data_IF_405699678644
#
_entry.id   IF_405699678644
#
_cell.length_a   1.000
_cell.length_b   1.000
_cell.length_c   1.000
_cell.angle_alpha   90.00
_cell.angle_beta   90.00
_cell.angle_gamma   90.00
#
_symmetry.space_group_name_H-M   'P 1'
#
loop_
_entity.id
_entity.type
_entity.pdbx_description
1 polymer ?
#
# COMPACT_ATOMS: atom_id res chain seq x y z
N UNK A 1 38.78 11.29 8.28
CA UNK A 1 37.61 10.88 7.33
C UNK A 1 36.50 11.64 6.94
N UNK A 2 36.14 11.92 5.35
CA UNK A 2 35.18 12.59 4.79
C UNK A 2 33.89 11.58 5.23
N UNK A 3 33.07 11.96 5.91
CA UNK A 3 31.66 11.29 5.97
C UNK A 3 31.07 10.99 4.44
N UNK A 4 30.40 9.92 4.44
CA UNK A 4 29.28 9.47 3.53
C UNK A 4 28.28 10.56 3.50
N UNK A 5 28.08 11.22 2.37
CA UNK A 5 26.64 11.34 1.73
C UNK A 5 25.49 11.02 1.64
N UNK A 6 24.59 11.30 2.62
CA UNK A 6 23.33 9.99 2.26
C UNK A 6 21.84 10.65 1.70
N UNK A 7 21.84 10.54 0.20
CA UNK A 7 20.33 10.77 -0.25
C UNK A 7 19.49 9.77 -0.56
N UNK A 8 18.28 10.75 0.53
CA UNK A 8 16.91 9.86 0.26
C UNK A 8 15.93 10.60 -0.88
N UNK A 9 15.37 9.59 -1.58
CA UNK A 9 14.50 10.60 -2.16
C UNK A 9 12.79 9.94 -1.74
N UNK A 10 11.91 10.47 -1.12
CA UNK A 10 10.91 10.42 -1.03
C UNK A 10 10.39 10.22 0.60
N UNK A 11 9.69 11.30 1.21
CA UNK A 11 9.31 11.50 2.06
C UNK A 11 8.14 10.98 3.24
N UNK A 12 7.97 9.43 3.13
CA UNK A 12 7.14 8.40 3.55
C UNK A 12 7.69 7.58 4.70
N UNK A 13 7.15 6.50 4.70
CA UNK A 13 7.26 5.35 5.19
C UNK A 13 8.63 5.01 5.26
N UNK A 14 9.00 4.79 4.07
CA UNK A 14 10.49 4.36 4.17
C UNK A 14 11.90 5.28 4.15
N UNK A 15 11.72 6.63 3.62
CA UNK A 15 12.54 7.55 3.94
C UNK A 15 12.52 7.81 5.51
N UNK A 16 11.30 8.19 6.10
CA UNK A 16 11.47 8.46 6.94
C UNK A 16 12.19 7.10 8.37
N UNK A 17 12.56 6.22 7.82
CA UNK A 17 12.60 4.78 8.25
C UNK A 17 13.71 4.76 8.67
N UNK A 18 14.50 4.78 7.36
CA UNK A 18 16.09 5.20 6.65
C UNK A 18 17.12 6.51 7.33
N UNK A 19 16.34 7.45 7.56
CA UNK A 19 16.51 8.70 8.38
C UNK A 19 16.64 7.90 9.72
N UNK A 20 16.01 7.59 10.53
CA UNK A 20 16.13 7.02 11.44
C UNK A 20 17.31 5.86 12.08
N UNK A 21 17.18 5.19 10.79
CA UNK A 21 18.24 3.88 11.22
C UNK A 21 19.63 4.30 10.93
N UNK A 22 19.84 5.39 9.77
CA UNK A 22 21.03 5.68 9.45
C UNK A 22 21.59 6.86 10.85
N UNK A 23 20.25 7.72 11.69
CA UNK A 23 20.84 8.09 13.36
C UNK A 23 21.19 7.28 14.17
N UNK A 24 20.67 6.09 14.38
CA UNK A 24 20.98 4.65 15.00
C UNK A 24 22.82 4.73 15.33
N UNK A 25 23.21 4.59 13.84
CA UNK A 25 24.74 3.97 13.74
C UNK A 25 26.09 5.65 13.59
N UNK A 26 25.39 6.63 12.94
CA UNK A 26 26.29 7.68 12.34
C UNK A 26 25.09 9.12 12.47
N UNK A 27 25.39 9.81 13.52
CA UNK A 27 24.82 10.81 14.09
C UNK A 27 24.77 12.24 13.59
N UNK A 28 25.96 12.20 12.33
CA UNK A 28 26.84 13.16 12.06
C UNK A 28 27.31 13.30 10.50
N UNK A 29 26.86 12.30 9.93
CA UNK A 29 26.61 11.78 8.63
C UNK A 29 26.08 12.92 8.09
N UNK A 30 26.17 14.04 6.37
CA UNK A 30 25.27 14.69 6.04
C UNK A 30 23.84 13.71 5.35
N UNK A 31 22.74 14.19 5.76
CA UNK A 31 21.54 13.59 5.13
C UNK A 31 20.86 14.61 4.11
N UNK A 32 20.56 14.55 2.97
CA UNK A 32 19.86 15.18 1.77
C UNK A 32 18.68 14.34 1.48
N UNK A 33 17.24 14.85 2.37
CA UNK A 33 16.02 14.35 1.89
C UNK A 33 15.03 14.90 1.10
N UNK A 34 15.11 14.24 -0.21
CA UNK A 34 14.48 15.09 -1.79
C UNK A 34 12.85 14.49 -1.63
N UNK A 35 11.83 15.59 -1.44
CA UNK A 35 10.58 15.52 -2.07
C UNK A 35 9.69 16.32 -2.92
N UNK A 36 9.37 15.64 -3.74
CA UNK A 36 8.13 16.80 -4.54
C UNK A 36 7.14 16.87 -3.95
N UNK A 37 6.24 17.00 -3.00
CA UNK A 37 5.79 17.52 -1.87
C UNK A 37 6.23 18.42 -1.11
N UNK A 38 5.81 19.71 -0.78
CA UNK A 38 6.46 20.72 -0.13
C UNK A 38 5.71 20.49 1.04
N UNK A 39 5.24 19.59 2.06
CA UNK A 39 5.00 19.43 3.01
C UNK A 39 5.62 18.70 4.30
N UNK A 40 5.57 18.32 5.48
CA UNK A 40 6.22 17.58 6.33
C UNK A 40 5.62 15.89 5.96
N UNK A 41 6.32 15.14 6.62
CA UNK A 41 5.86 13.83 5.83
C UNK A 41 4.30 13.40 6.85
N UNK A 42 3.21 12.69 6.06
CA UNK A 42 2.10 12.23 6.84
C UNK A 42 1.81 10.64 6.10
N UNK A 43 0.81 10.16 6.42
CA UNK A 43 0.25 8.79 6.56
C UNK A 43 -0.77 8.87 5.43
N UNK A 44 -0.43 8.51 4.21
CA UNK A 44 -1.18 8.26 2.96
C UNK A 44 -2.33 7.45 3.30
N UNK A 45 -2.19 6.38 4.21
CA UNK A 45 -3.17 5.84 4.93
C UNK A 45 -4.44 6.46 5.36
N UNK A 46 -4.30 7.49 6.50
CA UNK A 46 -5.25 8.49 6.87
C UNK A 46 -5.70 9.18 5.93
N UNK A 47 -5.66 9.35 4.78
CA UNK A 47 -6.43 10.21 3.43
C UNK A 47 -7.82 9.79 3.45
N UNK A 48 -7.78 8.48 4.00
CA UNK A 48 -9.32 8.09 3.56
C UNK A 48 -10.53 8.75 4.82
N UNK A 49 -10.01 8.51 5.88
CA UNK A 49 -10.47 8.90 7.47
C UNK A 49 -10.51 10.27 7.36
N UNK A 50 -9.59 11.34 6.63
CA UNK A 50 -9.63 12.55 6.32
C UNK A 50 -11.13 12.51 5.41
N UNK A 51 -10.80 12.23 3.83
CA UNK A 51 -12.17 11.99 3.35
C UNK A 51 -13.27 12.10 4.28
N UNK A 52 -13.33 11.09 5.05
CA UNK A 52 -15.01 10.70 5.99
C UNK A 52 -14.99 11.90 7.16
N UNK A 53 -13.75 13.04 7.00
CA UNK A 53 -14.12 13.56 8.25
C UNK A 53 -13.96 13.34 9.48
N UNK A 54 -13.06 12.38 9.91
CA UNK A 54 -12.81 11.92 11.19
C UNK A 54 -11.28 12.44 11.33
N UNK A 55 -10.20 12.49 10.73
CA UNK A 55 -9.34 13.40 10.68
C UNK A 55 -9.17 14.97 10.37
N UNK A 56 -8.32 16.00 10.92
CA UNK A 56 -7.92 17.35 10.63
C UNK A 56 -6.79 16.91 9.50
N UNK A 57 -6.76 17.90 8.37
CA UNK A 57 -5.48 18.18 7.52
C UNK A 57 -4.27 17.58 8.80
N UNK A 58 -3.63 18.48 10.17
CA UNK A 58 -2.80 18.88 10.78
C UNK A 58 -2.53 17.13 11.28
N UNK A 59 -3.74 16.56 12.06
CA UNK A 59 -3.55 15.07 12.32
C UNK A 59 -2.94 14.18 11.14
N UNK A 60 -2.64 14.37 9.88
CA UNK A 60 -2.26 13.74 8.83
C UNK A 60 -0.91 13.31 9.29
N UNK A 61 0.05 14.70 9.23
CA UNK A 61 1.29 14.66 9.88
C UNK A 61 1.80 13.49 10.96
N UNK A 62 2.77 13.01 10.45
CA UNK A 62 3.13 11.93 11.47
C UNK A 62 4.72 12.12 12.12
N UNK A 63 5.28 13.31 11.48
CA UNK A 63 6.01 14.19 12.10
C UNK A 63 6.22 15.83 12.03
N UNK A 64 6.80 16.32 13.43
CA UNK A 64 6.65 17.39 13.40
C UNK A 64 8.17 18.09 12.16
N UNK A 65 8.10 19.20 11.86
CA UNK A 65 9.29 20.23 11.38
C UNK A 65 10.36 19.90 12.04
N UNK A 66 10.41 20.05 13.77
CA UNK A 66 11.64 19.61 14.12
C UNK A 66 12.15 17.95 13.91
N UNK A 67 11.54 17.32 13.07
CA UNK A 67 12.26 16.22 12.89
C UNK A 67 13.36 16.14 12.17
N UNK A 68 13.31 16.89 11.34
CA UNK A 68 14.34 16.86 10.18
C UNK A 68 15.51 17.76 10.64
N UNK A 69 15.39 19.19 11.16
CA UNK A 69 16.12 19.27 12.06
C UNK A 69 16.97 18.82 13.04
N UNK A 70 15.89 17.74 14.48
CA UNK A 70 16.54 17.05 15.34
C UNK A 70 17.53 16.00 14.30
N UNK A 71 17.45 15.65 13.34
CA UNK A 71 18.60 14.35 12.67
C UNK A 71 18.96 15.21 11.43
N UNK A 72 19.41 16.47 11.55
CA UNK A 72 20.31 17.44 10.89
C UNK A 72 19.95 16.56 9.87
N UNK A 73 19.12 16.97 9.36
CA UNK A 73 18.32 16.51 7.48
C UNK A 73 18.50 17.97 6.38
N UNK A 74 18.98 17.78 5.44
CA UNK A 74 19.05 18.72 4.73
C UNK A 74 18.03 18.49 3.76
N UNK A 75 16.61 19.33 3.86
CA UNK A 75 15.82 19.26 2.95
C UNK A 75 15.22 19.91 1.61
N UNK A 76 15.17 19.15 0.56
CA UNK A 76 14.65 19.45 -0.76
C UNK A 76 13.43 19.43 -0.92
N UNK A 77 12.43 20.29 -0.43
CA UNK A 77 10.92 19.87 -0.37
C UNK A 77 10.40 20.90 -1.69
N UNK A 78 9.46 20.37 -2.63
CA UNK A 78 9.08 20.95 -3.74
C UNK A 78 9.78 20.68 -4.51
N UNK A 79 10.61 19.68 -4.90
CA UNK A 79 11.34 19.65 -6.25
C UNK A 79 11.03 18.03 -6.55
N UNK A 80 11.02 17.87 -7.63
CA UNK A 80 10.81 16.16 -8.47
C UNK A 80 12.71 15.79 -8.27
N UNK A 81 12.30 15.03 -8.20
CA UNK A 81 13.54 14.12 -8.51
C UNK A 81 13.40 13.72 -9.75
N UNK A 82 13.91 13.89 -11.23
CA UNK A 82 13.97 13.68 -11.98
C UNK A 82 14.74 12.45 -13.36
N UNK A 83 16.34 12.75 -12.38
CA UNK A 83 17.59 11.50 -13.05
C UNK A 83 18.02 11.15 -12.05
N UNK A 84 18.26 10.53 -11.51
CA UNK A 84 19.55 9.22 -11.10
C UNK A 84 20.99 9.20 -11.88
N UNK A 85 21.35 10.07 -12.17
CA UNK A 85 22.79 9.68 -12.64
C UNK A 85 23.97 8.87 -12.12
N UNK A 86 24.18 7.63 -11.64
CA UNK A 86 24.38 6.62 -10.39
C UNK A 86 26.03 6.77 -11.03
N UNK A 87 26.68 6.92 -12.73
CA UNK A 87 28.27 7.25 -12.88
C UNK A 87 28.88 8.28 -12.53
N UNK A 88 27.67 9.35 -12.20
CA UNK A 88 28.27 10.30 -11.86
C UNK A 88 27.69 10.88 -10.20
N UNK A 89 26.98 9.82 -9.53
CA UNK A 89 26.48 9.50 -8.37
C UNK A 89 25.60 11.00 -8.15
N UNK A 90 24.53 11.66 -8.88
CA UNK A 90 24.13 12.65 -8.90
C UNK A 90 22.87 12.54 -9.28
N UNK A 91 21.97 12.93 -8.32
CA UNK A 91 20.47 13.40 -8.22
C UNK A 91 20.05 14.99 -8.77
N UNK A 92 19.40 14.80 -10.10
CA UNK A 92 19.40 15.99 -11.30
C UNK A 92 17.38 16.09 -10.48
N UNK A 93 17.18 17.47 -10.24
CA UNK A 93 15.95 17.83 -9.77
C UNK A 93 15.73 18.73 -11.11
N UNK A 94 14.26 18.70 -11.11
CA UNK A 94 13.22 19.44 -12.11
C UNK A 94 13.31 20.87 -11.72
N UNK A 95 14.11 21.64 -10.71
CA UNK A 95 14.31 22.97 -10.64
C UNK A 95 15.93 23.38 -10.98
N UNK A 96 16.37 22.44 -12.06
CA UNK A 96 17.76 22.36 -12.46
C UNK A 96 19.14 22.26 -11.05
N UNK A 97 18.46 21.81 -9.61
CA UNK A 97 19.72 21.53 -9.00
C UNK A 97 20.36 20.26 -8.80
N UNK A 98 21.13 20.05 -8.58
CA UNK A 98 22.51 18.77 -8.71
C UNK A 98 22.49 17.96 -7.25
N UNK A 99 22.44 17.00 -6.67
CA UNK A 99 22.46 16.61 -5.72
C UNK A 99 23.66 15.35 -5.54
N UNK A 100 24.34 15.24 -4.68
CA UNK A 100 25.87 14.81 -5.01
C UNK A 100 25.71 13.56 -3.74
N UNK A 101 25.65 12.65 -4.00
CA UNK A 101 25.90 11.53 -3.29
C UNK A 101 27.14 9.98 -3.14
N UNK A 102 27.07 9.50 -1.70
CA UNK A 102 28.11 8.46 -2.20
C UNK A 102 27.11 7.45 -2.26
N UNK A 103 25.87 7.72 -1.70
CA UNK A 103 25.01 6.57 -0.92
C UNK A 103 23.48 6.90 -1.59
N UNK A 104 22.33 6.20 -2.07
CA UNK A 104 21.76 6.68 -2.60
C UNK A 104 20.41 5.75 -2.27
N UNK A 105 19.05 6.24 -1.77
CA UNK A 105 17.69 5.57 -0.77
C UNK A 105 16.73 6.11 -2.19
N UNK A 106 16.28 5.25 -3.16
CA UNK A 106 14.69 5.57 -3.69
C UNK A 106 14.22 4.80 -3.10
N UNK A 107 13.33 5.76 -2.21
CA UNK A 107 11.57 5.53 -2.10
C UNK A 107 10.53 6.57 -2.53
N UNK A 108 10.56 6.73 -3.86
CA UNK A 108 9.96 7.61 -4.36
C UNK A 108 8.21 6.63 -4.40
N UNK A 109 7.95 5.76 -3.87
CA UNK A 109 6.88 4.95 -3.62
C UNK A 109 6.10 4.69 -4.88
N UNK A 110 4.85 4.42 -5.45
CA UNK A 110 4.21 4.63 -6.08
C UNK A 110 2.94 5.14 -6.52
N UNK A 111 2.95 5.23 -7.74
CA UNK A 111 1.65 6.40 -8.35
C UNK A 111 0.65 5.78 -8.54
N UNK A 112 -1.05 6.61 -8.91
CA UNK A 112 -2.04 5.89 -9.14
C UNK A 112 -1.92 5.33 -10.87
N UNK A 113 -2.27 4.06 -10.81
CA UNK A 113 -1.92 3.39 -11.92
C UNK A 113 -3.36 4.08 -12.82
N UNK A 114 -2.68 5.01 -14.40
CA UNK A 114 -3.54 5.22 -15.31
C UNK A 114 -4.36 4.06 -15.88
N UNK A 115 -5.64 4.72 -16.32
CA UNK A 115 -6.55 4.29 -16.70
C UNK A 115 -6.63 3.73 -18.44
N UNK A 116 -6.26 2.60 -19.18
CA UNK A 116 -5.38 2.47 -20.51
C UNK A 116 -6.44 2.95 -21.49
N UNK A 117 -7.56 3.73 -21.19
CA UNK A 117 -8.77 4.58 -21.76
C UNK A 117 -8.70 5.98 -22.69
N UNK A 118 -8.99 6.59 -23.59
CA UNK A 118 -9.13 7.92 -23.87
C UNK A 118 -10.02 8.72 -22.95
N UNK A 119 -9.26 9.87 -22.64
CA UNK A 119 -9.99 10.68 -21.63
C UNK A 119 -9.70 10.75 -20.48
N UNK A 120 -8.88 9.65 -19.75
CA UNK A 120 -8.07 9.90 -18.48
C UNK A 120 -7.46 11.35 -18.46
N UNK A 121 -7.95 12.15 -17.57
CA UNK A 121 -7.29 13.54 -17.50
C UNK A 121 -8.60 14.50 -17.66
N UNK A 122 -10.05 13.87 -17.89
CA UNK A 122 -10.98 14.77 -18.38
C UNK A 122 -11.37 15.28 -16.46
N UNK A 123 -11.62 16.89 -16.57
CA UNK A 123 -12.38 17.43 -15.43
C UNK A 123 -13.21 16.48 -14.92
N UNK A 124 -13.11 16.40 -13.21
CA UNK A 124 -13.89 15.87 -12.31
C UNK A 124 -13.35 14.11 -12.30
N UNK A 125 -12.33 13.87 -12.59
CA UNK A 125 -11.87 12.66 -12.69
C UNK A 125 -10.27 12.69 -11.99
N UNK A 126 -10.49 11.83 -10.34
CA UNK A 126 -9.75 11.71 -9.91
C UNK A 126 -9.06 10.64 -9.27
N UNK A 127 -7.66 10.51 -8.78
CA UNK A 127 -7.35 9.66 -8.18
C UNK A 127 -7.05 9.95 -6.60
N UNK A 128 -6.48 9.27 -5.71
CA UNK A 128 -6.70 9.30 -3.94
C UNK A 128 -4.65 8.76 -4.03
N UNK A 129 -4.03 9.70 -4.08
CA UNK A 129 -2.34 9.43 -3.44
C UNK A 129 -1.87 10.63 -2.53
N UNK A 130 -2.12 11.95 -2.74
CA UNK A 130 -1.91 13.02 -1.96
C UNK A 130 -2.73 13.96 -0.99
N UNK A 131 -2.16 14.30 -0.29
CA UNK A 131 -3.09 15.39 0.49
C UNK A 131 -3.65 15.98 -0.41
N UNK A 132 -3.29 16.46 -1.64
CA UNK A 132 -3.89 17.95 -2.60
C UNK A 132 -4.92 16.82 -3.25
N UNK A 133 -4.73 15.87 -3.52
CA UNK A 133 -5.75 14.92 -4.13
C UNK A 133 -7.19 14.75 -3.45
N UNK A 134 -6.69 14.02 -1.86
CA UNK A 134 -7.74 14.62 -0.79
C UNK A 134 -8.72 15.64 -0.59
N UNK A 135 -7.81 16.85 -0.88
CA UNK A 135 -8.49 18.20 -0.73
C UNK A 135 -9.60 18.50 -2.05
N UNK A 136 -9.02 18.12 -3.28
CA UNK A 136 -9.77 18.40 -4.17
C UNK A 136 -11.32 17.46 -4.51
N UNK A 137 -10.73 15.79 -3.86
CA UNK A 137 -11.87 15.15 -3.73
C UNK A 137 -13.32 16.25 -2.60
N UNK A 138 -12.61 16.06 -1.82
CA UNK A 138 -13.26 16.83 -0.64
C UNK A 138 -13.74 17.87 -1.13
N UNK A 139 -13.29 18.91 -1.95
CA UNK A 139 -14.08 20.04 -2.59
C UNK A 139 -15.10 19.70 -3.27
N UNK A 140 -14.91 18.47 -4.42
CA UNK A 140 -16.05 18.20 -4.97
C UNK A 140 -16.67 17.31 -5.11
N UNK A 141 -16.95 16.42 -3.93
CA UNK A 141 -17.91 15.56 -3.32
C UNK A 141 -18.99 16.38 -2.51
N UNK A 142 -18.53 17.53 -2.40
CA UNK A 142 -20.02 18.85 -1.59
C UNK A 142 -20.79 18.75 -2.83
N UNK A 143 -20.38 19.22 -3.80
CA UNK A 143 -21.53 19.53 -4.99
C UNK A 143 -22.30 18.34 -5.53
N UNK A 144 -21.46 17.24 -5.70
CA UNK A 144 -21.61 15.84 -5.94
C UNK A 144 -23.11 15.29 -5.95
N UNK A 145 -24.04 14.78 -6.65
CA UNK A 145 -25.10 14.12 -6.81
C UNK A 145 -24.64 12.59 -6.99
N UNK A 146 -23.76 12.37 -8.15
CA UNK A 146 -23.59 11.01 -8.63
C UNK A 146 -22.00 10.98 -8.93
N UNK A 147 -21.87 10.43 -8.18
CA UNK A 147 -20.38 9.64 -7.91
C UNK A 147 -19.86 8.18 -8.59
N UNK A 148 -18.97 7.82 -9.37
CA UNK A 148 -18.53 6.75 -10.07
C UNK A 148 -17.05 6.72 -9.66
N UNK A 149 -17.25 5.21 -9.06
CA UNK A 149 -15.81 4.91 -8.67
C UNK A 149 -15.45 3.42 -9.87
N UNK A 150 -14.32 3.80 -9.97
CA UNK A 150 -13.94 2.86 -11.23
C UNK A 150 -12.51 1.75 -10.16
N UNK A 151 -12.98 0.41 -10.21
CA UNK A 151 -11.67 -0.39 -9.19
C UNK A 151 -12.65 -0.35 -8.08
N UNK A 152 -12.90 -1.91 -7.60
CA UNK A 152 -13.26 -2.20 -6.17
C UNK A 152 -12.38 -2.62 -5.50
N UNK A 153 -10.98 -2.70 -5.75
CA UNK A 153 -10.11 -2.70 -4.83
C UNK A 153 -9.70 -2.39 -3.22
N UNK A 154 -8.97 -2.09 -2.86
CA UNK A 154 -8.89 -1.98 -1.34
C UNK A 154 -9.31 -0.04 -1.47
N UNK A 155 -8.63 0.93 -2.56
CA UNK A 155 -8.98 1.98 -2.45
C UNK A 155 -9.94 2.66 -3.02
N UNK A 156 -10.35 2.18 -3.85
CA UNK A 156 -11.93 2.10 -4.25
C UNK A 156 -13.05 1.78 -3.56
N UNK A 157 -12.95 1.01 -2.78
CA UNK A 157 -14.14 0.63 -1.30
C UNK A 157 -13.55 1.33 -0.53
N UNK A 158 -12.48 1.86 -0.14
CA UNK A 158 -12.29 3.17 1.44
C UNK A 158 -12.49 4.23 1.12
N UNK A 159 -12.37 4.73 -0.27
CA UNK A 159 -12.57 5.98 -0.82
C UNK A 159 -14.55 5.67 -0.96
N UNK A 160 -15.13 4.66 -1.27
CA UNK A 160 -16.34 5.04 -1.48
C UNK A 160 -17.06 4.74 0.16
N UNK A 161 -16.48 4.40 1.37
CA UNK A 161 -16.95 4.47 2.53
C UNK A 161 -16.33 6.17 3.05
N UNK A 162 -15.49 6.87 2.82
CA UNK A 162 -14.73 7.69 3.32
C UNK A 162 -15.54 9.01 2.61
N UNK A 163 -16.42 8.57 1.32
CA UNK A 163 -17.44 9.80 0.79
C UNK A 163 -18.60 9.62 0.83
N UNK A 164 -19.11 8.50 1.28
CA UNK A 164 -20.47 7.76 1.51
C UNK A 164 -21.18 8.94 2.56
N UNK A 165 -22.30 9.57 1.52
CA UNK A 165 -23.48 10.35 2.41
C UNK A 165 -24.71 10.26 1.65
N UNK A 166 -25.74 10.38 2.79
CA UNK A 166 -27.08 10.18 2.26
C UNK A 166 -27.14 11.10 1.45
N UNK A 167 -28.16 10.89 0.45
CA UNK A 167 -28.84 11.79 -1.00
C UNK A 167 -27.15 11.83 -2.34
N UNK A 168 -26.31 11.30 -1.88
CA UNK A 168 -25.01 10.87 -2.87
C UNK A 168 -25.36 9.34 -3.47
N UNK A 169 -25.65 8.77 -4.97
CA UNK A 169 -25.46 7.39 -5.24
C UNK A 169 -24.02 7.00 -5.78
N UNK A 170 -23.49 6.13 -5.20
CA UNK A 170 -22.30 5.37 -5.51
C UNK A 170 -22.76 4.18 -6.69
N UNK A 171 -21.99 4.79 -7.91
CA UNK A 171 -21.71 3.08 -8.63
C UNK A 171 -19.94 2.81 -8.74
N UNK A 172 -19.84 1.80 -8.29
CA UNK A 172 -18.52 1.04 -8.54
C UNK A 172 -18.31 0.25 -9.57
N UNK A 173 -17.61 0.79 -10.89
CA UNK A 173 -17.01 -0.61 -11.83
C UNK A 173 -16.54 -1.25 -11.50
N UNK A 174 -16.03 -2.50 -11.57
CA UNK A 174 -15.28 -3.30 -11.39
C UNK A 174 -15.11 -4.25 -12.58
N UNK A 175 -13.68 -4.15 -12.99
CA UNK A 175 -13.63 -5.54 -14.49
C UNK A 175 -13.19 -7.13 -13.91
N UNK A 176 -13.20 -6.93 -12.66
CA UNK A 176 -13.24 -8.45 -11.97
C UNK A 176 -14.91 -9.10 -11.56
N UNK A 177 -14.41 -10.69 -11.51
CA UNK A 177 -16.27 -10.76 -10.93
C UNK A 177 -16.50 -10.71 -9.57
N UNK A 178 -15.44 -10.22 -8.83
CA UNK A 178 -15.45 -10.00 -7.58
C UNK A 178 -14.86 -8.64 -6.78
N UNK A 179 -15.39 -8.28 -5.46
CA UNK A 179 -14.52 -7.06 -5.11
C UNK A 179 -13.13 -7.50 -4.45
N UNK A 180 -12.55 -6.64 -4.21
CA UNK A 180 -11.40 -6.99 -3.31
C UNK A 180 -10.61 -7.92 -4.11
N UNK A 181 -10.29 -8.48 -5.76
CA UNK A 181 -9.56 -9.74 -6.42
C UNK A 181 -8.49 -9.82 -6.06
N UNK A 182 -7.57 -8.98 -5.54
CA UNK A 182 -6.26 -9.37 -5.14
C UNK A 182 -6.36 -9.61 -3.67
N UNK A 183 -7.37 -9.45 -2.81
CA UNK A 183 -7.01 -9.59 -1.06
C UNK A 183 -8.01 -10.42 0.12
N UNK A 184 -8.72 -10.40 -1.15
CA UNK A 184 -10.11 -11.49 -0.86
C UNK A 184 -9.80 -12.64 -1.66
N UNK A 185 -10.60 -13.70 -0.86
CA UNK A 185 -11.24 -14.79 -1.68
C UNK A 185 -12.88 -14.62 -1.87
N UNK A 186 -13.32 -15.18 -2.59
CA UNK A 186 -14.94 -14.91 -3.14
C UNK A 186 -15.93 -15.30 -2.20
N UNK A 187 -15.56 -16.09 -0.86
CA UNK A 187 -16.65 -16.04 0.34
C UNK A 187 -16.63 -14.55 0.84
N UNK A 188 -15.37 -14.16 0.96
CA UNK A 188 -15.27 -12.92 1.73
C UNK A 188 -15.56 -11.20 1.24
N UNK A 189 -15.08 -11.74 -0.22
CA UNK A 189 -15.37 -10.81 -0.86
C UNK A 189 -17.22 -10.47 -1.09
N UNK A 190 -17.89 -11.93 -1.07
CA UNK A 190 -19.36 -11.32 -1.48
C UNK A 190 -19.80 -10.99 -0.06
N UNK A 191 -19.39 -11.41 1.07
CA UNK A 191 -19.64 -10.58 2.46
C UNK A 191 -19.82 -8.84 2.29
N UNK A 192 -18.83 -8.37 1.51
CA UNK A 192 -17.85 -7.23 1.87
C UNK A 192 -19.24 -6.53 0.91
N UNK A 193 -19.26 -7.28 -0.41
CA UNK A 193 -19.96 -6.43 -1.56
C UNK A 193 -21.67 -6.38 -0.56
N UNK A 194 -22.37 -7.24 -0.20
CA UNK A 194 -23.21 -7.42 0.53
C UNK A 194 -23.39 -5.92 1.64
N UNK A 195 -22.81 -5.79 2.16
CA UNK A 195 -22.89 -4.69 3.22
C UNK A 195 -22.55 -3.79 2.28
N UNK A 196 -21.64 -3.57 1.82
CA UNK A 196 -21.56 -1.69 0.73
C UNK A 196 -23.12 -1.72 0.09
N UNK A 197 -23.55 -3.09 -0.53
CA UNK A 197 -25.03 -2.86 -1.08
C UNK A 197 -26.37 -2.92 -0.19
N UNK A 198 -26.35 -3.14 1.21
CA UNK A 198 -27.21 -2.42 1.93
C UNK A 198 -26.91 -0.85 2.59
N UNK A 199 -25.97 -0.52 2.24
CA UNK A 199 -26.01 1.00 2.36
C UNK A 199 -26.46 1.89 0.59
N UNK A 200 -26.78 1.03 -0.10
CA UNK A 200 -27.79 1.54 -1.36
C UNK A 200 -26.23 1.59 -2.53
N UNK A 201 -25.02 1.22 -2.02
CA UNK A 201 -23.83 1.45 -3.34
C UNK A 201 -24.13 0.38 -4.05
N UNK A 202 -24.36 0.76 -5.83
CA UNK A 202 -24.55 0.07 -6.58
C UNK A 202 -23.46 -0.41 -7.31
N UNK A 203 -23.01 -1.95 -7.17
CA UNK A 203 -21.50 -2.48 -7.48
C UNK A 203 -21.66 -3.02 -8.89
N UNK A 204 -20.98 -2.79 -9.85
CA UNK A 204 -21.19 -3.54 -11.48
C UNK A 204 -19.62 -4.48 -11.32
N UNK A 205 -19.87 -5.90 -11.25
CA UNK A 205 -18.73 -6.58 -11.41
C UNK A 205 -19.06 -7.22 -13.00
N UNK A 206 -17.59 -7.50 -13.23
CA UNK A 206 -17.70 -7.77 -15.00
C UNK A 206 -17.72 -6.82 -15.97
N UNK A 207 -17.12 -5.68 -15.30
CA UNK A 207 -17.19 -4.12 -16.36
C UNK A 207 -15.90 -3.90 -16.26
N UNK A 208 -15.37 -3.44 -17.92
CA UNK A 208 -14.67 -2.58 -18.22
C UNK A 208 -14.70 -1.57 -18.86
N UNK A 209 -14.02 -0.56 -18.36
CA UNK A 209 -14.25 0.75 -18.64
C UNK A 209 -13.44 1.11 -20.33
N UNK A 210 -14.20 1.57 -21.12
CA UNK A 210 -13.57 1.75 -22.16
C UNK A 210 -13.49 2.95 -22.68
N UNK A 211 -14.23 4.04 -22.17
CA UNK A 211 -13.74 5.56 -22.32
C UNK A 211 -14.77 6.20 -21.46
N UNK A 212 -13.99 7.52 -21.47
CA UNK A 212 -14.59 8.74 -20.27
C UNK A 212 -14.44 9.89 -21.05
N UNK A 213 -15.66 10.20 -20.98
CA UNK A 213 -15.87 11.70 -21.78
C UNK A 213 -16.37 12.72 -20.77
N UNK A 214 -15.94 13.73 -21.44
CA UNK A 214 -16.65 14.95 -20.65
C UNK A 214 -18.32 15.23 -21.75
N UNK A 215 -19.45 15.91 -20.82
CA UNK A 215 -20.97 16.31 -21.18
C UNK A 215 -21.29 17.00 -20.35
N UNK A 216 -20.79 18.17 -20.91
CA UNK A 216 -20.89 19.60 -20.70
C UNK A 216 -20.25 19.68 -19.10
N UNK A 217 -21.29 19.66 -17.72
CA UNK A 217 -20.66 19.87 -16.44
C UNK A 217 -20.28 18.23 -16.13
N UNK A 218 -20.92 17.29 -16.50
CA UNK A 218 -21.02 15.73 -16.38
C UNK A 218 -19.94 15.06 -16.79
N UNK A 219 -19.30 13.84 -16.54
CA UNK A 219 -18.89 13.01 -16.88
C UNK A 219 -19.75 11.84 -17.40
N UNK A 220 -19.69 11.13 -18.58
CA UNK A 220 -20.01 10.21 -18.87
C UNK A 220 -18.22 9.25 -18.86
N UNK A 221 -18.91 7.63 -18.14
CA UNK A 221 -18.43 6.90 -18.15
C UNK A 221 -18.73 5.61 -19.42
N UNK A 222 -18.27 5.03 -20.28
CA UNK A 222 -18.84 3.77 -21.30
C UNK A 222 -18.20 2.91 -21.10
N UNK A 223 -18.80 1.74 -20.39
CA UNK A 223 -18.33 0.54 -20.37
C UNK A 223 -17.91 -0.40 -21.76
N UNK A 224 -17.45 -1.24 -21.36
CA UNK A 224 -17.07 -2.62 -22.53
C UNK A 224 -17.97 -3.17 -23.33
N UNK A 225 -19.23 -3.21 -22.42
CA UNK A 225 -20.46 -3.36 -22.91
C UNK A 225 -21.67 -2.86 -23.54
N UNK A 226 -20.98 -1.36 -23.94
CA UNK A 226 -21.65 0.01 -24.20
C UNK A 226 -22.84 0.46 -23.65
N UNK A 227 -22.47 0.24 -22.00
CA UNK A 227 -23.42 1.13 -21.01
C UNK A 227 -22.67 2.34 -20.92
N UNK A 228 -23.85 3.29 -20.70
CA UNK A 228 -23.24 4.49 -20.54
C UNK A 228 -23.69 4.87 -19.28
N UNK A 229 -22.46 5.75 -18.14
CA UNK A 229 -23.15 6.01 -16.89
C UNK A 229 -22.77 7.67 -16.76
N UNK A 230 -23.47 7.91 -16.08
CA UNK A 230 -23.30 9.65 -15.81
C UNK A 230 -23.13 10.24 -14.73
N UNK A 231 -21.94 10.84 -14.16
CA UNK A 231 -21.56 11.06 -12.92
C UNK A 231 -21.52 12.87 -13.16
N UNK A 232 -21.22 13.35 -11.76
CA UNK A 232 -20.74 14.63 -11.35
C UNK A 232 -19.47 14.52 -11.10
N UNK A 233 -18.97 13.31 -10.80
CA UNK A 233 -17.57 13.10 -9.87
C UNK A 233 -17.00 11.70 -10.26
N UNK A 234 -15.57 11.25 -10.80
CA UNK A 234 -15.34 10.15 -11.15
C UNK A 234 -14.40 9.61 -10.69
N UNK A 235 -13.50 8.43 -9.33
CA UNK A 235 -12.40 7.92 -8.17
C UNK A 235 -12.24 7.34 -9.22
N UNK A 236 -11.01 7.12 -9.77
CA UNK A 236 -10.49 6.10 -9.86
C UNK A 236 -9.18 5.24 -9.30
N UNK A 237 -9.55 3.95 -9.15
CA UNK A 237 -8.69 3.33 -7.71
C UNK A 237 -8.41 1.68 -8.66
N UNK A 238 -8.15 1.62 -9.42
CA UNK A 238 -6.94 0.33 -10.19
C UNK A 238 -5.68 0.11 -9.77
N UNK A 239 -5.23 0.50 -8.61
CA UNK A 239 -3.94 -0.09 -8.29
C UNK A 239 -3.31 1.23 -8.16
N UNK A 240 -2.10 0.81 -8.29
CA UNK A 240 -0.50 1.45 -7.81
C UNK A 240 0.57 0.99 -8.66
N UNK A 241 1.28 2.05 -9.85
CA UNK A 241 2.50 1.57 -10.31
C UNK A 241 3.65 1.97 -9.84
N UNK A 242 4.91 1.39 -9.59
CA UNK A 242 6.33 1.76 -9.04
C UNK A 242 6.59 3.04 -9.66
N UNK A 243 7.28 4.23 -9.08
CA UNK A 243 7.85 5.49 -9.08
C UNK A 243 9.10 5.12 -9.65
N UNK A 244 9.35 4.35 -11.15
CA UNK A 244 11.10 4.30 -11.40
C UNK A 244 11.58 4.81 -12.45
N UNK A 245 10.82 5.88 -13.28
CA UNK A 245 11.37 6.97 -14.55
C UNK A 245 12.57 7.80 -13.90
N UNK A 246 13.02 7.89 -12.60
CA UNK A 246 14.89 8.08 -12.78
C UNK A 246 15.81 7.59 -12.41
N UNK A 247 15.20 6.53 -12.86
CA UNK A 247 16.52 5.76 -13.43
C UNK A 247 17.07 5.31 -14.50
N UNK A 248 18.00 4.33 -14.97
CA UNK A 248 18.33 3.94 -16.16
C UNK A 248 17.90 2.80 -16.30
N UNK A 249 16.95 2.08 -16.40
CA UNK A 249 16.57 0.39 -16.69
C UNK A 249 17.58 -0.08 -17.28
N UNK A 250 18.18 0.29 -18.30
CA UNK A 250 19.48 -0.54 -19.12
C UNK A 250 20.29 -0.84 -17.92
N UNK A 251 20.58 -0.01 -16.69
CA UNK A 251 21.72 -0.04 -15.45
C UNK A 251 21.24 -1.22 -14.58
N UNK A 252 19.52 -0.36 -13.74
CA UNK A 252 19.48 -0.79 -12.68
C UNK A 252 18.53 -1.69 -13.23
N UNK A 253 18.76 -3.17 -12.44
CA UNK A 253 17.26 -3.88 -12.72
C UNK A 253 16.40 -3.91 -12.35
N UNK A 254 15.10 -3.81 -13.09
CA UNK A 254 13.78 -3.79 -12.63
C UNK A 254 13.10 -5.12 -13.34
N UNK A 255 11.93 -5.34 -12.63
CA UNK A 255 10.64 -5.90 -13.23
C UNK A 255 9.58 -4.98 -13.31
N UNK A 256 8.72 -5.43 -11.97
CA UNK A 256 7.55 -4.24 -11.90
C UNK A 256 8.10 -2.91 -10.99
N UNK A 257 9.01 -3.63 -9.91
CA UNK A 257 9.35 -2.67 -9.41
C UNK A 257 11.17 -2.71 -9.61
N UNK A 258 11.96 -1.90 -8.60
CA UNK A 258 13.16 -1.60 -8.16
C UNK A 258 13.77 -2.96 -8.19
N UNK A 259 14.27 -4.09 -8.62
CA UNK A 259 14.91 -5.37 -8.05
C UNK A 259 16.26 -5.30 -7.09
N UNK A 260 15.57 -5.83 -5.72
CA UNK A 260 16.38 -5.25 -4.67
C UNK A 260 16.72 -6.78 -3.91
N UNK A 261 17.94 -6.81 -3.00
CA UNK A 261 18.45 -8.06 -2.44
C UNK A 261 18.06 -8.19 -1.14
N UNK A 262 18.48 -8.91 -0.24
CA UNK A 262 18.13 -9.64 1.40
C UNK A 262 18.96 -7.69 1.79
N UNK A 263 19.60 -6.98 1.39
CA UNK A 263 19.95 -5.48 1.99
C UNK A 263 19.86 -4.42 1.39
N UNK A 264 18.04 -4.45 0.72
CA UNK A 264 17.57 -3.65 -0.18
C UNK A 264 19.05 -2.85 -0.83
N UNK A 265 19.61 -3.33 -1.41
CA UNK A 265 20.39 -2.80 -2.41
C UNK A 265 20.44 -3.68 -3.81
N UNK A 266 20.12 -2.50 -4.93
CA UNK A 266 19.80 -2.68 -5.92
C UNK A 266 21.04 -3.54 -6.80
N UNK A 267 21.53 -3.62 -7.93
CA UNK A 267 22.44 -4.33 -8.80
C UNK A 267 23.65 -3.31 -8.34
N UNK A 268 23.63 -2.10 -8.16
CA UNK A 268 24.76 -0.79 -8.12
C UNK A 268 24.73 -0.56 -7.05
N UNK A 269 25.96 -1.17 -6.54
CA UNK A 269 26.34 -1.29 -4.96
C UNK A 269 25.91 -0.08 -3.60
N UNK A 270 25.83 1.28 -3.84
CA UNK A 270 25.68 2.44 -3.48
C UNK A 270 24.47 2.54 -4.01
N UNK A 271 23.23 2.38 -5.00
CA UNK A 271 21.86 2.37 -4.68
C UNK A 271 21.09 1.53 -4.03
N UNK A 272 19.95 1.86 -3.35
CA UNK A 272 19.30 0.98 -2.32
C UNK A 272 17.52 1.49 -2.96
N UNK A 273 16.76 0.45 -2.88
CA UNK A 273 15.57 1.11 -2.77
C UNK A 273 14.82 0.59 -1.90
N UNK A 274 13.91 1.08 -1.40
CA UNK A 274 12.60 0.77 -0.20
C UNK A 274 11.19 1.31 -0.44
N UNK A 275 9.72 0.52 -0.04
CA UNK A 275 8.92 0.74 -0.01
C UNK A 275 8.18 0.24 -1.24
N UNK A 276 7.05 1.02 -1.76
CA UNK A 276 6.40 0.68 -3.24
C UNK A 276 7.02 0.66 -4.14
N UNK A 277 8.07 1.08 -4.65
CA UNK A 277 9.13 0.96 -5.47
C UNK A 277 10.01 0.37 -5.87
N UNK A 278 10.41 -0.56 -4.50
CA UNK A 278 11.13 -1.79 -4.71
C UNK A 278 10.21 -3.22 -5.04
N UNK A 279 10.87 -4.02 -5.42
CA UNK A 279 10.48 -5.53 -5.49
C UNK A 279 11.60 -6.20 -4.86
N UNK A 280 11.24 -6.78 -3.60
CA UNK A 280 12.15 -7.82 -2.96
C UNK A 280 11.62 -8.72 -2.75
N UNK A 281 11.78 -9.92 -2.54
CA UNK A 281 11.47 -11.29 -1.43
C UNK A 281 10.38 -11.52 -0.96
N UNK A 282 9.25 -12.04 -1.24
CA UNK A 282 7.93 -12.25 -0.37
C UNK A 282 8.38 -13.26 0.15
N UNK A 283 8.27 -13.49 1.54
CA UNK A 283 8.45 -14.39 2.62
C UNK A 283 7.45 -15.62 2.07
N UNK A 284 6.10 -15.64 1.82
CA UNK A 284 5.15 -16.99 1.78
C UNK A 284 5.64 -17.63 0.56
N UNK A 285 5.92 -16.94 -0.67
CA UNK A 285 6.08 -17.26 -2.09
C UNK A 285 7.83 -17.32 -2.36
N UNK A 286 8.56 -17.06 -1.51
CA UNK A 286 9.95 -16.40 -2.05
C UNK A 286 10.16 -16.61 -2.97
N UNK A 287 9.83 -15.30 -3.95
CA UNK A 287 9.79 -14.71 -5.39
C UNK A 287 9.65 -13.44 -5.07
N UNK A 288 10.64 -12.75 -5.82
CA UNK A 288 10.30 -10.97 -5.62
C UNK A 288 8.88 -10.46 -6.01
N UNK A 289 8.86 -9.53 -5.43
CA UNK A 289 7.29 -8.90 -5.41
C UNK A 289 7.04 -7.23 -4.66
N UNK A 290 6.40 -6.78 -6.07
CA UNK A 290 6.01 -5.37 -4.73
C UNK A 290 5.00 -5.59 -4.37
N UNK A 291 5.48 -5.43 -2.40
CA UNK A 291 4.37 -5.55 -1.59
C UNK A 291 3.93 -4.10 -0.97
N UNK A 292 3.25 -3.51 -1.46
CA UNK A 292 3.04 -1.77 -1.13
C UNK A 292 2.19 -1.87 -0.04
N UNK A 293 2.81 -2.08 1.37
CA UNK A 293 2.23 -1.63 2.53
C UNK A 293 2.89 -0.93 3.39
N UNK A 294 2.59 -0.42 4.22
CA UNK A 294 2.96 1.01 5.15
C UNK A 294 4.44 -0.39 6.09
N UNK A 295 3.78 -1.16 6.09
CA UNK A 295 4.58 -1.78 7.53
C UNK A 295 6.11 -2.79 6.47
N UNK A 296 6.03 -3.06 5.41
CA UNK A 296 6.53 -3.26 4.89
C UNK A 296 7.96 -2.18 4.24
N UNK A 297 7.04 -1.14 3.93
CA UNK A 297 8.19 -0.17 3.84
C UNK A 297 8.62 1.01 4.98
N UNK A 298 8.34 0.58 6.34
CA UNK A 298 8.95 0.66 7.35
C UNK A 298 10.24 -0.27 7.71
N UNK A 299 9.89 -1.17 7.17
CA UNK A 299 10.80 -2.29 7.54
C UNK A 299 12.10 -2.62 6.44
N UNK A 300 11.57 -2.37 5.51
CA UNK A 300 12.71 -2.16 4.01
C UNK A 300 13.47 -0.70 4.05
N UNK A 301 12.39 0.30 4.77
CA UNK A 301 13.67 1.52 4.71
C UNK A 301 14.80 1.57 5.79
N UNK A 302 13.89 0.85 6.58
CA UNK A 302 15.10 0.98 8.46
C UNK A 302 16.09 -0.02 7.82
N UNK A 303 15.72 -1.13 7.14
CA UNK A 303 17.22 -2.23 6.74
C UNK A 303 17.77 -1.07 5.48
N UNK A 304 17.52 -0.51 4.84
CA UNK A 304 18.48 -0.05 3.92
C UNK A 304 19.33 1.06 4.35
N UNK A 305 18.50 2.06 5.17
CA UNK A 305 19.22 2.98 6.55
C UNK A 305 20.58 2.32 7.28
N UNK A 306 20.12 1.09 8.00
CA UNK A 306 21.33 0.60 8.56
C UNK A 306 22.62 0.12 7.43
N UNK A 307 22.14 -0.52 6.89
CA UNK A 307 22.98 -1.02 5.55
C UNK A 307 23.90 0.47 4.82
N UNK A 308 23.14 1.37 4.59
CA UNK A 308 23.83 2.74 4.12
C UNK A 308 24.97 3.27 5.00
N UNK A 309 24.24 3.12 6.15
CA UNK A 309 25.37 3.33 7.35
C UNK A 309 26.25 2.35 7.39
N UNK A 310 26.31 1.39 6.34
CA UNK A 310 28.19 0.57 7.02
C UNK A 310 27.32 -0.83 7.96
N UNK A 311 26.15 -0.57 8.48
CA UNK A 311 25.61 -1.86 9.66
C UNK A 311 25.28 -3.09 8.44
N UNK A 312 26.01 -3.77 8.44
CA UNK A 312 25.41 -4.83 7.69
C UNK A 312 24.40 -6.10 8.27
N UNK A 313 22.91 -5.56 7.34
CA UNK A 313 21.69 -6.22 8.01
C UNK A 313 21.06 -7.18 7.07
N UNK A 314 20.12 -8.12 7.31
CA UNK A 314 19.29 -8.47 6.03
C UNK A 314 17.79 -8.54 6.24
N UNK A 315 16.79 -8.03 5.16
CA UNK A 315 16.04 -8.52 5.44
C UNK A 315 14.55 -9.61 5.40
N UNK A 316 13.88 -10.18 5.99
CA UNK A 316 13.80 -11.12 6.12
C UNK A 316 12.63 -11.07 4.93
N UNK A 317 12.25 -10.53 4.60
CA UNK A 317 11.18 -10.61 3.44
C UNK A 317 10.23 -10.14 3.77
N UNK A 318 9.21 -9.84 2.84
CA UNK A 318 7.93 -8.75 2.39
C UNK A 318 6.81 -9.70 3.11
N UNK A 319 5.80 -9.13 3.45
CA UNK A 319 4.56 -9.73 3.46
C UNK A 319 3.30 -9.28 2.89
N UNK A 320 2.49 -9.62 2.53
CA UNK A 320 1.06 -9.15 1.96
C UNK A 320 0.06 -9.36 3.42
N UNK A 321 -0.20 -7.94 3.68
CA UNK A 321 -0.62 -7.61 5.18
C UNK A 321 -1.85 -6.36 4.68
N UNK A 322 -3.22 -6.46 5.11
CA UNK A 322 -4.01 -5.61 5.03
C UNK A 322 -4.94 -5.27 6.07
N UNK A 323 -5.36 -4.11 6.75
CA UNK A 323 -6.19 -4.61 7.95
C UNK A 323 -7.10 -2.44 7.33
N UNK A 324 -8.51 -3.21 7.20
CA UNK A 324 -9.63 -2.18 6.98
C UNK A 324 -10.73 -2.24 7.34
N UNK A 325 -11.39 -0.82 7.76
CA UNK A 325 -13.01 -1.56 8.08
C UNK A 325 -13.54 -0.57 6.52
N UNK A 326 -14.48 -1.31 6.09
CA UNK A 326 -15.50 -0.42 5.00
C UNK A 326 -16.92 -0.79 5.91
N UNK A 327 -17.59 0.26 5.92
CA UNK A 327 -18.71 0.57 6.38
C UNK A 327 -18.76 -0.05 7.43
N UNK A 328 -17.92 -0.07 8.59
CA UNK A 328 -17.98 -0.73 10.12
C UNK A 328 -17.61 -2.41 9.60
N UNK A 329 -17.30 -2.60 8.67
CA UNK A 329 -17.26 -3.92 8.35
C UNK A 329 -15.59 -4.37 8.40
N UNK A 330 -14.85 -4.71 9.02
CA UNK A 330 -13.25 -4.87 9.66
C UNK A 330 -12.90 -5.82 8.75
N UNK A 331 -12.26 -5.67 7.80
CA UNK A 331 -10.95 -7.12 7.07
C UNK A 331 -9.89 -6.98 7.41
N UNK A 332 -8.96 -8.15 7.50
CA UNK A 332 -8.16 -8.18 7.95
C UNK A 332 -7.28 -9.48 6.92
N UNK A 333 -6.28 -9.24 6.37
CA UNK A 333 -5.59 -10.33 5.38
C UNK A 333 -3.91 -10.68 5.45
N UNK A 334 -3.44 -11.60 5.60
CA UNK A 334 -2.08 -11.77 5.93
C UNK A 334 -1.86 -13.08 4.88
N UNK A 335 -0.80 -12.53 4.14
CA UNK A 335 0.33 -13.49 3.25
C UNK A 335 -0.80 -13.80 2.49
N UNK A 336 -1.06 -15.45 1.85
CA UNK A 336 -1.92 -15.78 0.86
C UNK A 336 -3.52 -15.58 0.80
N UNK A 337 -4.20 -14.24 -0.10
CA UNK A 337 -5.87 -14.83 0.77
C UNK A 337 -6.14 -16.35 -0.38
N UNK A 338 -5.77 -16.39 -0.93
CA UNK A 338 -5.85 -17.49 -2.01
C UNK A 338 -5.05 -18.17 -2.42
N UNK A 339 -5.09 -19.50 -2.74
CA UNK A 339 -4.20 -20.43 -3.57
C UNK A 339 -4.97 -21.01 -4.85
N UNK A 340 -4.02 -21.41 -5.97
CA UNK A 340 -5.25 -22.39 -6.91
C UNK A 340 -5.39 -23.35 -6.26
N UNK A 341 -6.52 -24.27 -6.75
CA UNK A 341 -6.47 -25.58 -6.43
C UNK A 341 -5.24 -26.96 -6.79
N UNK A 342 -5.34 -27.85 -5.86
CA UNK A 342 -4.31 -28.65 -6.11
C UNK A 342 -3.05 -28.32 -5.63
N UNK A 343 -2.63 -27.10 -5.07
CA UNK A 343 -1.05 -26.68 -4.95
C UNK A 343 -0.97 -27.24 -3.17
N UNK A 344 -1.45 -28.34 -2.76
CA UNK A 344 -1.21 -29.14 -1.57
C UNK A 344 -1.31 -28.10 -0.33
N UNK A 345 -2.11 -26.95 -0.75
CA UNK A 345 -2.70 -25.95 0.28
C UNK A 345 -3.74 -26.32 0.90
N UNK A 346 -4.32 -26.47 2.69
CA UNK A 346 -5.18 -26.78 3.30
C UNK A 346 -5.79 -25.75 3.24
N UNK A 347 -7.31 -25.51 3.49
CA UNK A 347 -8.04 -24.40 3.24
C UNK A 347 -9.01 -24.96 4.49
N UNK A 348 -8.74 -24.05 5.78
CA UNK A 348 -9.71 -24.15 7.06
C UNK A 348 -10.50 -23.03 7.14
N UNK A 349 -11.74 -23.37 6.64
CA UNK A 349 -13.38 -22.25 7.29
C UNK A 349 -13.92 -22.15 8.13
N UNK A 350 -14.04 -20.91 9.02
CA UNK A 350 -15.49 -21.04 9.82
C UNK A 350 -15.57 -19.42 9.76
N UNK A 351 -17.31 -19.66 9.40
CA UNK A 351 -18.54 -18.45 9.14
C UNK A 351 -19.46 -18.60 10.07
N UNK A 352 -19.37 -17.49 10.80
CA UNK A 352 -20.59 -17.09 11.47
C UNK A 352 -21.56 -16.06 11.59
N UNK A 353 -22.52 -16.34 10.54
CA UNK A 353 -23.63 -14.85 10.16
C UNK A 353 -23.91 -14.20 11.30
N UNK A 354 -24.41 -14.97 12.24
CA UNK A 354 -24.92 -14.03 13.24
C UNK A 354 -23.74 -13.38 14.03
N UNK A 355 -23.09 -13.72 14.33
CA UNK A 355 -21.31 -12.70 14.65
C UNK A 355 -20.98 -12.07 13.87
N UNK A 356 -21.61 -12.03 12.44
CA UNK A 356 -20.95 -11.78 11.08
C UNK A 356 -19.29 -11.83 11.26
N UNK A 357 -18.88 -12.60 11.22
CA UNK A 357 -17.62 -13.15 11.70
C UNK A 357 -17.25 -14.26 10.38
N UNK A 358 -16.29 -13.85 9.75
CA UNK A 358 -15.47 -14.80 8.69
C UNK A 358 -13.92 -15.19 8.64
N UNK A 359 -13.76 -16.63 8.78
CA UNK A 359 -11.97 -16.57 8.93
C UNK A 359 -11.82 -17.73 8.33
N UNK A 360 -11.04 -17.27 7.17
CA UNK A 360 -10.03 -18.52 6.27
C UNK A 360 -8.63 -18.55 6.65
N UNK A 361 -8.01 -19.71 6.68
CA UNK A 361 -7.08 -19.79 7.41
C UNK A 361 -6.07 -20.74 6.15
N UNK A 362 -5.28 -20.51 5.46
CA UNK A 362 -4.24 -21.04 4.48
C UNK A 362 -2.96 -21.96 4.93
N UNK A 363 -2.93 -23.38 4.92
CA UNK A 363 -1.87 -23.95 5.28
C UNK A 363 -1.05 -24.94 4.71
N UNK A 364 -0.18 -24.63 4.36
CA UNK A 364 1.04 -25.54 3.42
C UNK A 364 1.54 -26.60 5.03
N UNK A 365 1.44 -27.75 5.40
CA UNK A 365 1.37 -28.51 5.45
C UNK A 365 0.87 -28.02 6.78
N UNK A 366 2.03 -28.12 7.89
CA UNK A 366 1.78 -27.35 9.60
C UNK A 366 2.12 -26.20 9.52
N UNK A 367 1.91 -25.03 8.70
CA UNK A 367 2.10 -23.95 8.44
C UNK A 367 1.29 -22.94 8.03
N UNK A 368 1.28 -21.44 8.45
CA UNK A 368 0.08 -20.76 8.18
C UNK A 368 1.25 -20.11 6.87
N UNK A 369 0.02 -20.38 5.98
CA UNK A 369 0.56 -19.62 4.85
C UNK A 369 -0.19 -18.14 4.21
N UNK A 370 -1.59 -18.21 4.98
CA UNK A 370 -2.17 -17.08 4.49
C UNK A 370 -3.60 -17.03 5.37
N UNK A 371 -4.39 -15.58 5.38
CA UNK A 371 -5.25 -15.64 6.41
C UNK A 371 -6.38 -14.79 5.83
N UNK A 372 -7.10 -14.92 5.78
CA UNK A 372 -8.75 -14.10 5.54
C UNK A 372 -9.37 -13.48 6.49
N UNK A 373 -9.97 -12.60 7.94
CA UNK A 373 -10.31 -12.29 8.37
C UNK A 373 -11.37 -11.46 8.50
N UNK A 374 -13.09 -11.80 8.70
CA UNK A 374 -13.78 -10.46 8.40
C UNK A 374 -14.62 -10.30 9.98
N UNK A 375 -14.64 -9.39 10.41
CA UNK A 375 -15.14 -8.79 12.22
C UNK A 375 -14.38 -9.36 12.97
N UNK A 376 -13.99 -10.57 13.64
CA UNK A 376 -13.29 -10.71 14.72
C UNK A 376 -11.73 -11.06 14.06
N UNK A 377 -11.10 -9.69 14.01
CA UNK A 377 -9.27 -9.30 13.46
C UNK A 377 -8.17 -9.57 14.23
N UNK A 378 -8.66 -9.35 15.88
CA UNK A 378 -7.34 -9.44 16.68
C UNK A 378 -6.52 -10.07 16.45
N UNK A 379 -6.52 -11.21 15.96
CA UNK A 379 -5.72 -12.33 15.87
C UNK A 379 -4.72 -12.46 14.66
N UNK A 380 -5.33 -11.38 13.87
CA UNK A 380 -4.33 -11.21 12.79
C UNK A 380 -2.82 -10.95 13.10
N UNK A 381 -2.08 -9.98 13.92
CA UNK A 381 -0.95 -10.17 14.39
C UNK A 381 -0.22 -11.53 14.90
N UNK A 382 -1.19 -12.00 15.09
CA UNK A 382 -0.61 -13.11 15.83
C UNK A 382 -0.41 -14.31 14.60
N UNK A 383 -1.36 -14.64 13.38
CA UNK A 383 -0.85 -15.14 11.96
C UNK A 383 0.19 -14.42 11.46
N UNK A 384 0.31 -13.18 11.19
CA UNK A 384 1.45 -12.82 10.89
C UNK A 384 2.65 -13.00 11.17
N UNK A 385 2.69 -13.52 12.84
CA UNK A 385 4.19 -13.98 13.26
C UNK A 385 4.43 -15.44 12.82
N UNK A 386 3.06 -16.07 13.18
CA UNK A 386 3.21 -17.42 12.96
C UNK A 386 3.60 -17.88 11.28
N UNK A 387 3.07 -16.47 10.37
CA UNK A 387 3.76 -17.07 9.05
C UNK A 387 5.79 -16.49 8.60
N UNK A 388 5.72 -15.25 9.77
CA UNK A 388 7.28 -14.94 9.41
C UNK A 388 8.34 -16.64 10.51
N UNK A 389 7.30 -16.65 11.54
CA UNK A 389 8.62 -17.67 12.30
C UNK A 389 8.44 -18.99 11.68
N UNK A 390 7.40 -19.13 10.83
CA UNK A 390 7.35 -20.48 10.05
C UNK A 390 6.67 -21.53 11.04
N UNK A 391 5.92 -21.21 11.85
CA UNK A 391 5.17 -22.22 13.16
C UNK A 391 4.97 -23.36 12.98
N UNK A 392 5.12 -24.28 13.40
CA UNK A 392 4.10 -25.18 13.45
C UNK A 392 3.09 -25.40 14.47
N UNK A 393 2.20 -24.75 13.28
CA UNK A 393 0.22 -25.07 14.86
C UNK A 393 -0.41 -26.49 14.35
N UNK A 394 0.08 -27.52 13.92
CA UNK A 394 -0.38 -28.92 14.57
C UNK A 394 -0.91 -29.06 15.71
N UNK A 395 -1.03 -28.38 16.98
CA UNK A 395 -1.17 -28.64 17.75
C UNK A 395 -3.07 -27.82 18.32
N UNK A 396 -2.96 -26.97 17.26
CA UNK A 396 -4.26 -25.93 17.34
C UNK A 396 -5.01 -26.14 15.71
N UNK A 397 -4.55 -27.16 14.80
CA UNK A 397 -4.97 -27.06 13.77
C UNK A 397 -6.43 -26.93 14.02
N UNK A 398 -6.99 -27.98 14.65
CA UNK A 398 -8.64 -28.26 15.06
C UNK A 398 -9.37 -26.64 15.71
N UNK A 399 -8.61 -25.75 15.97
CA UNK A 399 -9.40 -24.87 17.22
C UNK A 399 -8.88 -23.52 16.33
N UNK A 400 -8.14 -23.23 15.37
CA UNK A 400 -7.41 -22.27 15.10
C UNK A 400 -8.27 -21.04 13.81
N UNK A 401 -9.33 -22.17 12.95
CA UNK A 401 -10.55 -21.21 12.59
C UNK A 401 -11.72 -20.91 13.21
N UNK A 402 -12.18 -21.89 14.32
CA UNK A 402 -13.18 -21.35 15.30
C UNK A 402 -13.21 -20.38 16.17
N UNK A 403 -11.50 -20.35 16.60
CA UNK A 403 -11.72 -19.02 17.65
C UNK A 403 -10.38 -18.44 17.56
N UNK A 404 -10.74 -17.00 18.15
CA UNK A 404 -9.73 -16.00 18.16
C UNK A 404 -8.18 -16.76 18.87
N UNK A 405 -7.05 -16.76 18.34
CA UNK A 405 -5.96 -17.27 19.15
C UNK A 405 -5.64 -16.56 20.38
N UNK A 406 -5.10 -17.25 21.81
CA UNK A 406 -5.20 -16.73 22.95
C UNK A 406 -4.04 -16.72 22.76
N UNK A 407 -2.89 -15.66 23.34
CA UNK A 407 -1.53 -15.46 23.44
C UNK A 407 -0.88 -16.33 24.73
N UNK A 408 -2.42 -16.39 25.55
CA UNK A 408 -1.66 -16.79 27.25
C UNK A 408 -1.39 -18.66 26.59
N UNK A 409 -2.49 -18.61 26.00
CA UNK A 409 -2.59 -20.38 25.79
C UNK A 409 -1.44 -20.59 24.12
N UNK A 410 -0.81 -19.83 23.90
CA UNK A 410 0.24 -20.24 22.98
C UNK A 410 1.44 -20.04 23.81
N UNK A 411 1.84 -19.44 24.95
CA UNK A 411 3.20 -19.40 25.74
C UNK A 411 2.52 -20.67 26.62
N UNK A 412 1.87 -20.28 27.02
CA UNK A 412 1.56 -22.13 28.25
C UNK A 412 1.96 -23.68 27.33
N UNK A 413 1.71 -23.31 26.32
CA UNK A 413 2.23 -24.39 25.13
C UNK A 413 3.45 -24.53 24.75
N UNK A 414 4.58 -23.66 25.01
CA UNK A 414 5.53 -23.61 24.67
C UNK A 414 6.50 -24.00 25.52
N UNK A 415 5.79 -24.05 26.71
CA UNK A 415 7.03 -24.48 28.12
C UNK A 415 6.81 -25.56 28.59
N UNK A 416 6.11 -26.37 27.96
CA UNK A 416 6.18 -28.13 28.07
C UNK A 416 6.85 -28.74 27.09
N UNK A 417 8.07 -28.21 26.78
CA UNK A 417 9.08 -29.70 26.17
C UNK A 417 10.57 -28.78 26.62
#
# INVERSE_FOLDING_TARGET
MRKARQVIIGNSAAGLSAIKAIREIDNVCPITLISSENCNAYSPVSLTHYLKGEMSRESLFIVHSDFYKMNNVEMEFGSRAIWADHPQQTVHLENGRKVKYDNLLIATGASPSKLPVSGDGVDNVFSLRTIEDAEKISKRINTAKEVIIIGAGLIGLQVSDGLFKEGIRFTILEWAEQVLPDIADINSAAIVQKKMESHGISILLGRKVKEIRRKGKKTVVTSDSGEELIADMVVVGIGVTPNIQLINTREIKVNRGILVDETMRTNVDNIFAAGDVSEGENLVTGRNEVLPNWSNACKQGRMAGLNMAGCEQRYEGGLAENITTIFGLTLATVGLPRVAKGNGVEELLFYNPKEKSYRKILLAGDRVVGAVLIGRTSDAGILENFIRVKKDISPWKGTIARTPLDMRKLLLSTTSR
#
